data_IF_612346310886
#
_entry.id   IF_612346310886
#
_cell.length_a   1.000
_cell.length_b   1.000
_cell.length_c   1.000
_cell.angle_alpha   90.00
_cell.angle_beta   90.00
_cell.angle_gamma   90.00
#
_symmetry.space_group_name_H-M   'P 1'
#
loop_
_entity.id
_entity.type
_entity.pdbx_description
1 polymer ?
#
# COMPACT_ATOMS: atom_id res chain seq x y z
N UNK A 1 12.91 -1.86 18.88
CA UNK A 1 12.12 -2.74 17.56
C UNK A 1 12.08 -2.10 16.40
N UNK A 2 12.40 -3.00 15.09
CA UNK A 2 12.05 -2.33 14.11
C UNK A 2 10.74 -2.00 13.64
N UNK A 3 10.93 -1.27 12.65
CA UNK A 3 9.69 -0.22 12.14
C UNK A 3 8.99 -1.66 11.64
N UNK A 4 7.61 -0.67 10.92
CA UNK A 4 6.75 -1.49 10.14
C UNK A 4 7.58 -0.79 8.50
N UNK A 5 7.93 -2.53 7.77
CA UNK A 5 8.37 -2.47 6.57
C UNK A 5 7.38 -1.91 5.38
N UNK A 6 7.65 -0.88 4.34
CA UNK A 6 6.20 -0.55 3.77
C UNK A 6 6.79 -0.52 2.65
N UNK A 7 6.56 -1.29 1.56
CA UNK A 7 6.76 -1.24 -0.10
C UNK A 7 5.72 0.24 -0.41
N UNK A 8 5.71 1.21 -1.40
CA UNK A 8 4.81 2.42 -1.98
C UNK A 8 4.80 2.22 -3.10
N UNK A 9 3.95 1.51 -3.65
CA UNK A 9 3.43 1.60 -5.19
C UNK A 9 2.59 2.79 -5.70
N UNK A 10 3.15 3.67 -6.45
CA UNK A 10 2.57 4.79 -7.05
C UNK A 10 3.28 5.04 -8.03
N UNK A 11 2.53 5.43 -9.24
CA UNK A 11 3.30 5.81 -10.76
C UNK A 11 3.56 7.23 -10.68
N UNK A 12 3.30 8.06 -9.94
CA UNK A 12 2.93 9.69 -9.76
C UNK A 12 4.18 9.63 -8.63
N UNK A 13 5.40 10.34 -9.33
CA UNK A 13 6.44 10.33 -8.49
C UNK A 13 6.35 11.43 -7.57
N UNK A 14 5.66 12.66 -7.68
CA UNK A 14 5.36 13.73 -7.23
C UNK A 14 4.07 12.96 -5.49
N UNK A 15 3.43 12.13 -5.91
CA UNK A 15 2.22 11.57 -5.01
C UNK A 15 3.06 11.17 -4.32
N UNK A 16 4.34 10.29 -4.61
CA UNK A 16 4.51 9.21 -4.06
C UNK A 16 5.85 10.05 -2.79
N UNK A 17 6.58 11.23 -3.40
CA UNK A 17 7.67 11.44 -2.56
C UNK A 17 6.60 12.33 -1.24
N UNK A 18 5.09 12.99 -1.59
CA UNK A 18 4.61 13.58 -0.82
C UNK A 18 4.23 12.52 0.27
N UNK A 19 3.62 11.07 0.26
CA UNK A 19 3.36 10.25 0.61
C UNK A 19 4.51 9.54 1.86
N UNK A 20 5.56 9.49 1.27
CA UNK A 20 7.14 9.14 1.73
C UNK A 20 7.27 9.88 3.17
N UNK A 21 7.20 11.17 2.53
CA UNK A 21 7.63 12.57 4.11
C UNK A 21 6.61 12.51 4.89
N UNK A 22 5.17 12.20 4.24
CA UNK A 22 4.37 12.36 5.08
C UNK A 22 4.17 10.96 6.39
N UNK A 23 4.86 9.67 5.95
CA UNK A 23 5.15 8.70 6.11
C UNK A 23 6.15 8.32 7.20
N UNK A 24 7.00 8.93 6.66
CA UNK A 24 8.68 9.56 7.22
C UNK A 24 7.83 10.24 8.87
N UNK A 25 7.20 11.22 8.87
CA UNK A 25 7.11 12.05 9.80
C UNK A 25 6.18 11.44 11.00
N UNK A 26 5.60 10.36 10.37
CA UNK A 26 4.48 9.68 11.29
C UNK A 26 5.71 8.57 12.27
N UNK A 27 6.70 8.29 11.59
CA UNK A 27 7.70 7.07 12.30
C UNK A 27 7.46 5.84 11.47
N UNK A 28 6.88 5.61 10.61
CA UNK A 28 7.15 4.59 9.31
C UNK A 28 8.62 4.79 8.75
N UNK A 29 8.86 3.56 8.16
CA UNK A 29 9.93 3.26 7.11
C UNK A 29 9.59 2.36 5.30
N UNK A 30 9.38 3.50 4.69
CA UNK A 30 9.16 3.13 3.44
C UNK A 30 10.30 2.39 3.12
N UNK A 31 10.59 1.28 2.10
CA UNK A 31 11.95 0.61 2.02
C UNK A 31 12.28 0.74 0.72
N UNK A 32 10.92 0.63 0.05
CA UNK A 32 11.25 0.78 -1.87
C UNK A 32 9.84 1.73 -2.35
N UNK A 33 10.19 2.02 -3.53
CA UNK A 33 9.00 2.53 -4.14
C UNK A 33 9.30 2.46 -5.62
N UNK A 34 7.97 1.65 -5.97
CA UNK A 34 7.90 1.49 -7.33
C UNK A 34 6.96 1.93 -7.61
N UNK A 35 6.86 1.96 -9.40
CA UNK A 35 5.40 2.73 -10.40
C UNK A 35 4.94 1.89 -10.91
N UNK A 36 5.01 0.46 -10.95
CA UNK A 36 4.27 -0.49 -11.65
C UNK A 36 3.68 -1.64 -11.02
N UNK A 37 2.48 -2.16 -11.26
CA UNK A 37 2.26 -3.10 -10.49
C UNK A 37 3.31 -4.60 -10.65
N UNK A 38 3.81 -4.72 -12.28
CA UNK A 38 4.85 -5.71 -11.88
C UNK A 38 5.63 -5.67 -11.21
N UNK A 39 6.34 -4.42 -11.38
CA UNK A 39 7.68 -4.26 -9.84
C UNK A 39 6.60 -4.37 -8.65
N UNK A 40 5.74 -4.23 -8.44
CA UNK A 40 4.95 -4.30 -7.16
C UNK A 40 5.17 -5.60 -6.44
N UNK A 41 4.70 -6.81 -7.68
CA UNK A 41 5.07 -7.77 -7.23
C UNK A 41 6.40 -8.88 -7.19
N UNK A 42 7.03 -8.01 -8.46
CA UNK A 42 8.62 -8.69 -7.59
C UNK A 42 9.36 -7.90 -6.55
N UNK A 43 8.78 -6.73 -6.44
CA UNK A 43 9.61 -6.55 -5.34
C UNK A 43 9.22 -6.88 -4.20
N UNK A 44 7.43 -7.14 -3.75
CA UNK A 44 6.98 -8.03 -2.81
C UNK A 44 7.64 -9.02 -2.75
N UNK A 45 8.18 -9.98 -3.52
CA UNK A 45 8.98 -11.27 -3.26
C UNK A 45 10.09 -11.12 -3.06
N UNK A 46 10.74 -10.30 -3.29
CA UNK A 46 12.43 -9.83 -3.19
C UNK A 46 12.12 -9.31 -1.44
N UNK A 47 11.81 -8.44 -1.24
CA UNK A 47 11.86 -7.93 0.03
C UNK A 47 11.06 -8.14 1.47
N UNK A 48 9.64 -8.82 0.82
CA UNK A 48 8.68 -9.14 2.18
C UNK A 48 8.43 -8.22 2.77
N UNK A 49 7.89 -7.29 2.74
CA UNK A 49 7.81 -6.02 3.15
C UNK A 49 6.34 -6.54 4.32
N UNK A 50 6.44 -5.58 4.82
CA UNK A 50 5.23 -6.09 6.20
C UNK A 50 3.76 -5.34 5.88
N UNK A 51 3.65 -4.32 4.93
CA UNK A 51 2.70 -3.67 4.29
C UNK A 51 3.14 -3.13 2.98
N UNK A 52 1.62 -2.87 2.14
CA UNK A 52 2.10 -2.64 1.48
C UNK A 52 0.77 -1.34 0.78
N UNK A 53 1.42 -0.60 0.60
CA UNK A 53 0.49 1.28 0.22
C UNK A 53 0.43 0.86 -1.73
N UNK A 54 -0.52 0.74 -2.18
CA UNK A 54 -1.09 0.33 -3.74
C UNK A 54 -1.95 1.42 -4.16
N UNK A 55 -1.66 1.95 -5.05
CA UNK A 55 -2.31 3.23 -5.73
C UNK A 55 -2.89 2.11 -6.57
N UNK A 56 -4.82 2.40 -6.82
CA UNK A 56 -5.65 1.13 -7.61
C UNK A 56 -5.01 1.91 -9.18
N UNK A 57 -5.65 3.01 -9.65
CA UNK A 57 -5.21 2.75 -10.97
C UNK A 57 -3.24 3.38 -11.40
N UNK A 58 -2.83 2.21 -11.61
CA UNK A 58 -1.25 2.35 -12.18
C UNK A 58 -1.60 1.34 -13.33
N UNK A 59 -0.83 2.58 -14.28
CA UNK A 59 -0.33 2.20 -15.73
C UNK A 59 -0.06 1.13 -15.87
N UNK A 60 -0.10 0.39 -17.21
CA UNK A 60 0.38 -0.79 -17.53
C UNK A 60 -0.43 -1.86 -17.81
N UNK A 61 0.53 -3.25 -18.10
CA UNK A 61 -0.75 -4.04 -17.99
C UNK A 61 -1.70 -4.72 -16.89
N UNK A 62 -0.91 -4.27 -15.42
CA UNK A 62 -1.53 -4.57 -14.31
C UNK A 62 -2.04 -3.80 -13.57
N UNK A 63 -2.85 -3.19 -13.19
CA UNK A 63 -3.49 -2.72 -11.87
C UNK A 63 -3.23 -2.68 -10.79
N UNK A 64 -3.37 -1.77 -10.07
CA UNK A 64 -3.34 -2.07 -7.99
C UNK A 64 -4.15 -2.96 -7.59
N UNK A 65 -5.07 -3.42 -8.26
CA UNK A 65 -5.77 -4.52 -7.62
C UNK A 65 -5.78 -5.94 -8.10
N UNK A 66 -5.10 -5.89 -9.47
CA UNK A 66 -4.49 -7.11 -9.91
C UNK A 66 -3.28 -7.44 -9.12
N UNK A 67 -2.25 -6.22 -8.98
CA UNK A 67 -0.94 -6.66 -8.41
C UNK A 67 -1.20 -7.38 -6.83
N UNK A 68 -2.47 -6.61 -5.87
CA UNK A 68 -2.69 -7.20 -4.83
C UNK A 68 -3.38 -8.42 -4.64
N UNK A 69 -4.04 -9.07 -5.69
CA UNK A 69 -4.85 -9.79 -5.63
C UNK A 69 -3.38 -11.47 -6.02
N UNK A 70 -2.55 -10.73 -6.52
CA UNK A 70 -1.44 -11.65 -6.97
C UNK A 70 -0.67 -11.74 -5.55
N UNK A 71 -0.23 -10.44 -5.03
CA UNK A 71 0.51 -10.58 -4.06
C UNK A 71 -0.12 -11.28 -2.54
N UNK A 72 -1.44 -11.06 -2.77
CA UNK A 72 -2.21 -11.86 -1.53
C UNK A 72 -2.34 -13.55 -1.73
N UNK A 73 -2.61 -13.79 -2.79
CA UNK A 73 -2.46 -15.51 -3.27
C UNK A 73 -1.12 -15.72 -2.83
N UNK A 74 -0.20 -15.67 -3.25
CA UNK A 74 1.76 -16.00 -2.94
C UNK A 74 2.16 -15.56 -1.78
N UNK A 75 1.79 -14.05 -0.96
CA UNK A 75 2.38 -14.08 0.22
C UNK A 75 1.57 -13.80 1.39
N UNK A 76 0.24 -13.37 1.37
CA UNK A 76 -0.49 -12.94 2.03
C UNK A 76 -0.03 -11.62 2.83
N UNK A 77 0.50 -10.56 1.93
CA UNK A 77 1.16 -9.49 2.43
C UNK A 77 -0.05 -8.56 2.96
N UNK A 78 -0.31 -7.91 3.99
CA UNK A 78 -1.79 -6.96 4.07
C UNK A 78 -1.37 -5.31 3.01
N UNK A 79 -2.33 -5.26 2.44
CA UNK A 79 -1.93 -4.24 1.41
C UNK A 79 -3.34 -3.01 1.98
N UNK A 80 -3.28 -1.88 1.94
CA UNK A 80 -3.87 -0.93 1.92
C UNK A 80 -3.85 0.04 0.37
N UNK A 81 -4.69 0.26 0.14
CA UNK A 81 -5.12 1.10 -1.38
C UNK A 81 -5.33 2.78 -1.48
N UNK A 82 -4.36 3.04 -2.01
CA UNK A 82 -4.63 4.42 -2.20
C UNK A 82 -5.25 4.97 -3.51
N UNK A 83 -6.51 5.69 -3.51
CA UNK A 83 -7.10 5.68 -4.58
C UNK A 83 -7.89 7.37 -4.69
N UNK A 84 -7.98 8.01 -5.53
CA UNK A 84 -8.74 9.06 -6.14
C UNK A 84 -10.25 8.58 -5.55
N UNK A 85 -11.38 9.36 -5.21
CA UNK A 85 -12.72 8.96 -5.66
C UNK A 85 -12.67 8.26 -6.65
N UNK A 86 -13.47 6.55 -6.72
CA UNK A 86 -13.44 5.89 -7.72
C UNK A 86 -14.60 5.76 -7.60
N UNK A 87 -15.31 4.69 -9.02
CA UNK A 87 -16.44 4.44 -9.01
C UNK A 87 -16.71 3.58 -8.25
N UNK A 88 -18.32 2.63 -8.18
CA UNK A 88 -18.60 1.85 -7.60
C UNK A 88 -18.27 0.06 -8.07
N UNK A 89 -17.59 0.42 -9.15
CA UNK A 89 -17.36 -0.81 -10.04
C UNK A 89 -15.59 -1.37 -9.66
N UNK A 90 -14.69 -0.25 -9.77
CA UNK A 90 -13.48 -0.29 -9.06
C UNK A 90 -13.14 -0.99 -7.47
N UNK A 91 -14.05 -0.18 -6.75
CA UNK A 91 -14.36 -0.31 -5.54
C UNK A 91 -14.78 -1.72 -5.17
N UNK A 92 -15.97 -2.21 -5.60
CA UNK A 92 -16.42 -3.75 -5.56
C UNK A 92 -14.78 -4.93 -6.08
N UNK A 93 -14.29 -4.55 -6.94
CA UNK A 93 -13.35 -5.11 -6.98
C UNK A 93 -12.45 -5.11 -5.97
N UNK A 94 -11.78 -4.07 -5.68
CA UNK A 94 -10.91 -4.08 -4.36
C UNK A 94 -11.44 -4.44 -3.07
N UNK A 95 -12.57 -4.52 -3.06
CA UNK A 95 -12.97 -4.97 -1.70
C UNK A 95 -12.77 -6.68 -1.91
N UNK A 96 -12.61 -7.40 -2.72
CA UNK A 96 -12.71 -8.55 -3.00
C UNK A 96 -11.40 -9.29 -3.07
N UNK A 97 -10.48 -8.22 -2.62
CA UNK A 97 -9.34 -8.70 -2.35
C UNK A 97 -9.21 -8.26 -0.82
N UNK A 98 -10.12 -7.97 -0.21
CA UNK A 98 -10.00 -8.10 1.26
C UNK A 98 -8.64 -7.38 1.82
N UNK A 99 -8.77 -5.36 1.65
CA UNK A 99 -7.49 -4.53 1.98
C UNK A 99 -7.95 -4.14 3.58
N UNK A 100 -6.75 -4.16 4.09
CA UNK A 100 -6.69 -3.58 5.47
C UNK A 100 -7.71 -1.64 5.32
N UNK A 101 -7.33 -1.40 4.29
CA UNK A 101 -8.04 -0.02 4.52
C UNK A 101 -7.93 0.80 3.40
N UNK A 102 -8.17 1.78 2.98
CA UNK A 102 -8.39 2.55 1.78
C UNK A 102 -7.39 4.58 2.40
N UNK A 103 -7.26 5.05 1.74
CA UNK A 103 -6.69 6.25 1.52
C UNK A 103 -6.67 6.75 0.83
N UNK A 104 -7.71 8.16 0.63
CA UNK A 104 -8.32 8.64 -0.60
C UNK A 104 -7.56 9.86 -0.75
N UNK A 105 -6.92 9.83 -2.00
CA UNK A 105 -6.52 11.15 -2.67
C UNK A 105 -7.75 12.45 -2.47
N UNK A 106 -7.12 13.99 -2.43
CA UNK A 106 -5.79 14.25 -1.92
C UNK A 106 -5.90 13.73 -0.42
N UNK A 107 -4.65 13.27 0.13
CA UNK A 107 -4.88 11.83 1.71
C UNK A 107 -4.39 13.89 2.25
N UNK A 108 -4.77 13.53 3.54
CA UNK A 108 -4.21 14.19 4.35
C UNK A 108 -3.81 13.27 5.82
N UNK A 109 -2.36 14.14 6.33
CA UNK A 109 -1.22 13.19 7.48
C UNK A 109 -2.38 12.48 8.35
N UNK A 110 -3.55 12.86 9.08
CA UNK A 110 -4.61 12.22 9.90
C UNK A 110 -4.70 11.24 9.33
N UNK A 111 -5.72 11.00 8.26
CA UNK A 111 -6.12 10.06 7.75
C UNK A 111 -5.25 8.81 6.92
N UNK A 112 -4.24 9.37 7.01
CA UNK A 112 -2.83 8.08 6.68
C UNK A 112 -2.67 7.72 8.14
N UNK A 113 -2.76 8.23 9.08
CA UNK A 113 -1.80 7.96 10.33
C UNK A 113 -3.16 6.74 11.38
N UNK A 114 -4.57 7.15 11.16
CA UNK A 114 -5.64 6.54 11.59
C UNK A 114 -5.87 5.46 11.22
N UNK A 115 -5.72 5.22 9.23
CA UNK A 115 -5.80 4.23 8.78
C UNK A 115 -4.95 3.12 9.03
N UNK A 116 -3.49 3.62 9.04
CA UNK A 116 -2.54 2.56 9.30
C UNK A 116 -2.03 2.39 10.36
N UNK A 117 -2.76 2.93 11.50
CA UNK A 117 -1.99 2.69 12.98
C UNK A 117 -2.49 0.79 13.68
N UNK A 118 -3.58 0.55 13.01
CA UNK A 118 -4.28 -0.82 13.68
C UNK A 118 -3.09 -1.20 12.95
N UNK A 119 -3.53 -1.50 11.68
CA UNK A 119 -2.58 -2.74 10.75
C UNK A 119 -1.40 -3.08 11.17
N UNK A 120 -0.61 -1.80 11.83
CA UNK A 120 0.60 -1.58 11.81
C UNK A 120 0.73 -2.17 13.17
N UNK A 121 -0.03 -1.56 13.89
CA UNK A 121 -0.17 -2.23 15.41
C UNK A 121 0.24 -4.02 15.36
N UNK A 122 -1.00 -4.28 14.76
CA UNK A 122 -0.89 -5.50 14.58
C UNK A 122 0.28 -6.51 14.35
N UNK A 123 0.54 -5.83 13.39
CA UNK A 123 1.76 -6.54 12.62
C UNK A 123 2.75 -6.43 13.32
N UNK A 124 3.71 -5.46 14.28
CA UNK A 124 4.25 -5.51 15.67
C UNK A 124 3.95 -6.97 16.59
N UNK A 125 2.67 -6.45 16.94
CA UNK A 125 2.04 -7.64 18.03
C UNK A 125 2.15 -9.24 17.53
N UNK A 126 1.98 -9.23 16.22
CA UNK A 126 2.39 -10.78 15.23
C UNK A 126 3.60 -11.22 15.30
N UNK A 127 4.54 -10.16 15.39
CA UNK A 127 6.14 -10.14 15.71
C UNK A 127 6.98 -11.00 16.60
N UNK A 128 6.05 -10.44 17.75
CA UNK A 128 6.88 -11.45 19.07
C UNK A 128 7.30 -12.58 19.11
#
# INVERSE_FOLDING_TARGET
MASVRILLVEDESIVAMDMERRLSTLGYSVIEHVLSGEDAVAKAEQEKPDLILMDIHLKGKMDGIQAAEHIKSTLGTPVIYITAYSDETTLARAKVTEPFGYILKPFQEREIYSTLKWPCTNIKLNRS
#
